data_IF_660194929384
#
_entry.id   IF_660194929384
#
_cell.length_a   1.000
_cell.length_b   1.000
_cell.length_c   1.000
_cell.angle_alpha   90.00
_cell.angle_beta   90.00
_cell.angle_gamma   90.00
#
_symmetry.space_group_name_H-M   'P 1'
#
loop_
_entity.id
_entity.type
_entity.pdbx_description
1 polymer ?
#
# COMPACT_ATOMS: atom_id res chain seq x y z
N UNK A 1 25.61 -15.82 -7.87
CA UNK A 1 25.86 -13.93 -8.20
C UNK A 1 24.07 -13.85 -7.65
N UNK A 2 24.01 -12.89 -6.58
CA UNK A 2 22.72 -12.03 -6.67
C UNK A 2 21.63 -12.45 -6.55
N UNK A 3 21.54 -12.92 -4.77
CA UNK A 3 19.96 -12.96 -4.45
C UNK A 3 20.19 -11.58 -3.90
N UNK A 4 19.18 -10.67 -4.71
CA UNK A 4 18.70 -9.33 -4.47
C UNK A 4 18.64 -8.68 -3.09
N UNK A 5 19.42 -7.31 -3.14
CA UNK A 5 19.52 -6.63 -1.91
C UNK A 5 18.04 -5.99 -0.85
N UNK A 6 18.76 -6.98 0.55
CA UNK A 6 17.54 -6.50 1.19
C UNK A 6 17.51 -5.23 1.45
N UNK A 7 16.37 -4.47 1.06
CA UNK A 7 16.50 -3.35 1.19
C UNK A 7 15.57 -3.25 2.26
N UNK A 8 16.21 -2.67 3.33
CA UNK A 8 15.47 -3.07 4.49
C UNK A 8 13.91 -1.63 4.32
N UNK A 9 13.18 -2.32 4.42
CA UNK A 9 11.34 -1.77 4.23
C UNK A 9 11.80 -1.07 5.54
N UNK A 10 11.18 -0.02 5.55
CA UNK A 10 11.49 1.07 7.12
C UNK A 10 9.44 1.18 7.31
N UNK A 11 9.62 1.05 7.97
CA UNK A 11 7.89 1.42 8.82
C UNK A 11 8.15 2.58 9.37
N UNK A 12 7.00 3.49 9.83
CA UNK A 12 6.71 4.46 9.56
C UNK A 12 6.47 4.17 11.35
N UNK A 13 6.81 5.25 13.10
CA UNK A 13 6.48 4.95 14.34
C UNK A 13 5.39 4.35 14.46
N UNK A 14 5.34 3.39 15.16
CA UNK A 14 3.90 2.46 15.43
C UNK A 14 3.41 1.20 14.31
N UNK A 15 3.73 1.48 13.22
CA UNK A 15 3.59 0.43 11.42
C UNK A 15 4.54 -0.56 12.25
N UNK A 16 3.66 -1.81 12.40
CA UNK A 16 4.66 -3.20 12.34
C UNK A 16 4.76 -3.50 10.66
N UNK A 17 5.87 -4.36 10.50
CA UNK A 17 6.10 -5.00 9.23
C UNK A 17 5.22 -5.80 8.60
N UNK A 18 4.67 -5.26 7.42
CA UNK A 18 3.14 -6.34 6.61
C UNK A 18 4.19 -7.33 5.63
N UNK A 19 3.96 -8.36 5.63
CA UNK A 19 4.48 -9.44 5.24
C UNK A 19 3.58 -10.82 4.96
N UNK A 20 3.98 -11.86 4.16
CA UNK A 20 3.01 -12.37 3.48
C UNK A 20 2.52 -13.84 4.41
N UNK A 21 3.18 -13.92 5.70
CA UNK A 21 3.29 -15.02 6.98
C UNK A 21 2.44 -14.42 7.39
N UNK A 22 2.18 -13.29 7.70
CA UNK A 22 1.26 -12.31 8.76
C UNK A 22 -0.33 -13.00 7.91
N UNK A 23 -1.11 -13.28 9.18
CA UNK A 23 -2.25 -14.03 9.31
C UNK A 23 -3.47 -12.18 8.46
N UNK A 24 -4.56 -12.96 8.15
CA UNK A 24 -5.37 -11.80 7.38
C UNK A 24 -5.79 -10.94 8.41
N UNK A 25 -6.84 -11.63 9.75
CA UNK A 25 -6.50 -10.78 10.60
C UNK A 25 -5.76 -9.52 11.41
N UNK A 26 -4.40 -9.78 11.33
CA UNK A 26 -3.42 -9.41 12.07
C UNK A 26 -2.80 -8.28 10.70
N UNK A 27 -2.99 -8.80 9.47
CA UNK A 27 -2.53 -8.17 8.42
C UNK A 27 -3.14 -6.79 8.45
N UNK A 28 -5.07 -7.08 8.20
CA UNK A 28 -5.78 -6.00 8.76
C UNK A 28 -5.43 -5.29 9.84
N UNK A 29 -5.41 -5.51 10.71
CA UNK A 29 -5.14 -4.31 11.81
C UNK A 29 -3.55 -3.40 11.59
N UNK A 30 -1.99 -4.29 10.68
CA UNK A 30 -1.13 -3.53 10.39
C UNK A 30 -1.56 -2.73 9.55
N UNK A 31 -2.13 -2.78 8.51
CA UNK A 31 -2.71 -2.21 7.18
C UNK A 31 -3.86 -0.81 7.46
N UNK A 32 -4.72 -1.22 8.46
CA UNK A 32 -5.26 -0.19 9.29
C UNK A 32 -4.10 1.06 10.18
N UNK A 33 -3.08 0.47 10.70
CA UNK A 33 -2.52 1.35 11.10
C UNK A 33 -1.35 2.52 10.53
N UNK A 34 -1.26 1.15 9.05
CA UNK A 34 -0.28 1.98 8.35
C UNK A 34 -1.06 2.84 7.31
N UNK A 35 -2.53 3.05 7.03
CA UNK A 35 -2.94 3.17 6.59
C UNK A 35 -3.45 5.13 7.57
N UNK A 36 -3.48 4.94 8.72
CA UNK A 36 -3.87 6.02 9.31
C UNK A 36 -3.03 6.73 9.42
N UNK A 37 -1.62 6.06 9.54
CA UNK A 37 -0.16 6.87 9.55
C UNK A 37 0.40 7.74 7.99
N UNK A 38 -0.30 7.06 6.95
CA UNK A 38 -0.07 7.60 5.51
C UNK A 38 -1.04 8.46 5.63
N UNK A 39 -2.17 8.91 5.77
CA UNK A 39 -3.25 9.44 6.51
C UNK A 39 -3.05 10.87 6.61
N UNK A 40 -1.98 10.86 8.35
CA UNK A 40 -1.93 12.24 9.06
C UNK A 40 -0.11 12.52 8.15
N UNK A 41 0.46 11.74 6.77
CA UNK A 41 1.77 12.45 5.93
C UNK A 41 0.99 13.63 5.56
N UNK A 42 2.16 14.72 5.53
CA UNK A 42 1.70 15.82 4.54
C UNK A 42 2.37 15.66 3.44
N UNK A 43 2.22 16.38 2.74
CA UNK A 43 2.79 16.56 1.35
C UNK A 43 4.17 17.93 1.55
N UNK A 44 5.52 17.49 2.33
CA UNK A 44 6.45 18.15 2.71
C UNK A 44 7.80 17.54 1.48
N UNK A 45 8.71 18.86 1.47
CA UNK A 45 9.87 17.85 0.50
C UNK A 45 10.82 17.70 0.30
N UNK A 46 11.19 16.65 0.01
CA UNK A 46 12.01 15.40 0.78
C UNK A 46 11.58 14.66 1.85
N UNK A 47 10.15 14.90 2.71
CA UNK A 47 10.03 14.02 3.45
C UNK A 47 9.81 12.65 3.14
N UNK A 48 9.78 11.65 4.24
CA UNK A 48 9.66 9.97 3.71
C UNK A 48 10.15 9.58 2.77
N UNK A 49 10.97 9.82 2.37
CA UNK A 49 11.89 8.93 0.99
C UNK A 49 12.21 8.02 1.79
N UNK A 50 12.46 7.65 3.43
CA UNK A 50 12.99 6.61 3.72
C UNK A 50 11.76 5.09 3.64
N UNK A 51 10.74 6.04 3.32
CA UNK A 51 9.24 5.10 2.91
C UNK A 51 8.80 5.04 1.42
N UNK A 52 10.35 4.93 0.76
CA UNK A 52 9.99 4.69 -1.15
C UNK A 52 9.69 2.77 -0.91
N UNK A 53 10.83 2.53 -0.02
CA UNK A 53 10.72 1.07 -0.28
C UNK A 53 9.37 0.48 0.35
N UNK A 54 8.86 0.90 1.20
CA UNK A 54 7.26 0.47 1.87
C UNK A 54 6.34 0.83 0.90
N UNK A 55 6.33 1.84 0.23
CA UNK A 55 5.44 2.14 -0.82
C UNK A 55 5.67 1.11 -2.34
N UNK A 56 6.39 0.64 -2.14
CA UNK A 56 6.69 -0.28 -3.35
C UNK A 56 6.27 -1.33 -2.74
N UNK A 57 6.86 -1.96 -1.61
CA UNK A 57 6.45 -3.23 -0.86
C UNK A 57 5.17 -3.34 -1.20
N UNK A 58 3.88 -2.72 -0.58
CA UNK A 58 2.93 -2.66 -0.45
C UNK A 58 1.93 -2.82 -1.69
N UNK A 59 2.77 -1.97 -3.42
CA UNK A 59 2.15 -2.10 -4.48
C UNK A 59 2.61 -3.50 -4.96
N UNK A 60 3.07 -4.26 -4.22
CA UNK A 60 3.71 -5.95 -5.17
C UNK A 60 2.65 -6.79 -5.57
N UNK A 61 2.87 -7.80 -6.45
CA UNK A 61 1.68 -8.33 -7.28
C UNK A 61 1.18 -9.32 -6.13
N UNK A 62 1.82 -9.69 -4.66
CA UNK A 62 1.30 -10.20 -3.12
C UNK A 62 0.05 -9.75 -2.70
N UNK A 63 0.33 -8.16 -2.76
CA UNK A 63 -0.71 -7.88 -2.10
C UNK A 63 -1.82 -7.14 -3.05
N UNK A 64 -1.63 -6.77 -4.04
CA UNK A 64 -2.59 -6.57 -5.02
C UNK A 64 -3.25 -7.14 -5.30
N UNK A 65 -2.60 -9.00 -5.70
CA UNK A 65 -3.74 -10.18 -6.05
C UNK A 65 -4.23 -10.77 -4.27
N UNK A 66 -4.04 -10.24 -3.31
CA UNK A 66 -4.36 -10.64 -2.40
C UNK A 66 -6.18 -11.68 -2.08
N UNK A 67 -6.42 -12.21 -1.58
CA UNK A 67 -7.69 -12.88 -1.62
C UNK A 67 -8.85 -12.27 -0.85
N UNK A 68 -8.11 -11.95 0.41
CA UNK A 68 -9.30 -11.29 1.28
C UNK A 68 -9.60 -9.89 0.58
N UNK A 69 -11.12 -9.32 -0.07
CA UNK A 69 -11.54 -8.02 0.06
C UNK A 69 -11.09 -7.16 0.93
N UNK A 70 -11.39 -7.15 2.30
CA UNK A 70 -10.80 -6.23 3.15
C UNK A 70 -9.18 -5.49 3.19
N UNK A 71 -8.47 -6.43 2.93
CA UNK A 71 -6.71 -6.72 2.73
C UNK A 71 -6.76 -5.89 1.23
N UNK A 72 -7.55 -6.38 0.71
CA UNK A 72 -7.22 -5.31 -0.88
C UNK A 72 -7.78 -3.95 -0.97
N UNK A 73 -8.97 -4.01 -0.19
CA UNK A 73 -9.13 -2.42 -0.04
C UNK A 73 -8.55 -1.79 0.90
N UNK A 74 -7.62 -2.00 2.51
CA UNK A 74 -7.21 -1.31 2.85
C UNK A 74 -5.50 -1.00 2.05
N UNK A 75 -5.02 -2.05 1.10
CA UNK A 75 -3.78 -1.52 0.84
C UNK A 75 -3.93 -0.53 -0.45
N UNK A 76 -5.31 -0.35 -1.24
CA UNK A 76 -5.84 0.57 -2.10
C UNK A 76 -6.08 1.57 -1.56
N UNK A 77 -6.58 2.03 -0.33
CA UNK A 77 -6.38 3.22 0.53
C UNK A 77 -4.99 3.68 1.30
N UNK A 78 -3.54 2.51 1.54
CA UNK A 78 -2.72 2.84 1.42
C UNK A 78 -2.14 3.53 0.56
N UNK A 79 -1.98 2.49 -1.00
CA UNK A 79 -1.13 3.07 -2.26
C UNK A 79 -2.18 4.55 -2.39
N UNK A 80 -3.42 4.70 -2.12
CA UNK A 80 -4.14 6.18 -2.50
C UNK A 80 -3.29 7.17 -1.85
N UNK A 81 -3.15 7.10 -0.67
CA UNK A 81 -2.78 7.68 0.52
C UNK A 81 -1.06 7.96 0.22
N UNK A 82 -0.48 7.15 0.07
CA UNK A 82 1.29 7.46 -0.69
C UNK A 82 1.35 7.92 -1.89
N UNK A 83 -0.43 7.74 -2.96
CA UNK A 83 0.10 8.59 -4.38
C UNK A 83 0.08 10.08 -3.92
N UNK A 84 -0.69 10.32 -2.27
CA UNK A 84 -1.27 11.60 -2.06
C UNK A 84 0.25 12.23 -1.42
N UNK A 85 1.18 11.52 -0.87
CA UNK A 85 2.04 11.97 0.02
C UNK A 85 3.26 12.24 -0.77
N UNK A 86 3.10 11.63 -1.54
CA UNK A 86 4.63 11.92 -2.85
C UNK A 86 4.39 12.86 -3.96
N UNK A 87 3.14 13.00 -4.24
CA UNK A 87 2.32 14.24 -5.32
C UNK A 87 3.45 15.48 -5.15
N UNK A 88 3.85 15.93 -6.20
CA UNK A 88 3.80 15.31 -7.51
C UNK A 88 4.59 14.46 -8.13
N UNK A 89 5.63 14.21 -7.82
CA UNK A 89 6.73 13.19 -7.75
C UNK A 89 6.14 11.67 -7.33
N UNK A 90 5.29 10.59 -8.08
CA UNK A 90 5.10 9.45 -7.20
C UNK A 90 6.42 8.48 -7.80
N UNK A 91 6.30 7.62 -6.48
CA UNK A 91 7.36 6.68 -6.17
C UNK A 91 7.32 5.88 -7.69
N UNK A 92 6.19 5.18 -7.68
CA UNK A 92 6.29 4.50 -9.13
C UNK A 92 6.53 4.93 -10.14
N UNK A 93 7.56 4.57 -10.68
CA UNK A 93 8.03 5.11 -12.03
C UNK A 93 7.62 3.93 -13.62
N UNK A 94 7.61 2.86 -12.91
CA UNK A 94 7.24 1.85 -14.20
C UNK A 94 5.73 1.79 -14.92
N UNK A 95 5.56 1.84 -16.22
CA UNK A 95 4.73 2.21 -16.50
C UNK A 95 3.77 0.90 -16.72
N UNK A 96 4.25 -0.24 -16.34
CA UNK A 96 3.62 -1.57 -16.23
C UNK A 96 3.00 -1.52 -14.93
N UNK A 97 3.82 -1.55 -14.38
CA UNK A 97 3.58 -1.34 -12.80
C UNK A 97 2.58 0.05 -12.07
N UNK A 98 3.07 1.07 -12.71
CA UNK A 98 1.35 2.34 -12.87
C UNK A 98 0.45 1.80 -13.02
N UNK A 99 0.04 1.15 -14.62
CA UNK A 99 -0.85 0.64 -14.49
C UNK A 99 -1.76 -0.73 -14.10
N UNK A 100 -0.98 -1.41 -13.71
CA UNK A 100 -1.34 -2.16 -12.34
C UNK A 100 -1.90 -2.01 -11.44
N UNK A 101 -1.38 -0.99 -10.55
CA UNK A 101 -1.46 -0.13 -9.29
C UNK A 101 -3.18 0.59 -10.08
N UNK A 102 -3.22 1.30 -10.73
CA UNK A 102 -4.76 1.49 -11.33
C UNK A 102 -5.67 1.39 -11.27
N UNK A 103 -5.53 -0.03 -12.42
CA UNK A 103 -6.47 -0.44 -12.59
C UNK A 103 -7.07 -1.31 -11.44
N UNK A 104 -5.97 -1.63 -10.46
CA UNK A 104 -5.93 -2.28 -9.27
C UNK A 104 -7.49 -1.26 -8.13
N UNK A 105 -7.00 0.11 -8.18
CA UNK A 105 -7.76 1.06 -7.42
C UNK A 105 -9.04 1.28 -8.27
N UNK A 106 -9.30 0.86 -9.31
CA UNK A 106 -10.51 1.45 -10.25
C UNK A 106 -11.31 0.27 -10.19
N UNK A 107 -10.95 -1.15 -9.82
CA UNK A 107 -11.54 -2.62 -9.42
C UNK A 107 -12.07 -1.95 -8.14
N UNK A 108 -11.39 -1.78 -7.33
CA UNK A 108 -11.51 -1.72 -5.94
C UNK A 108 -12.76 -0.38 -5.80
N UNK A 109 -12.92 0.68 -6.64
CA UNK A 109 -13.65 1.59 -6.77
C UNK A 109 -15.06 0.89 -7.16
N UNK A 110 -14.78 -0.37 -8.09
CA UNK A 110 -16.43 -0.79 -8.96
C UNK A 110 -17.16 -1.88 -7.66
N UNK A 111 -16.23 -1.71 -6.40
CA UNK A 111 -16.69 -2.77 -5.06
C UNK A 111 -17.54 -1.74 -4.41
N UNK A 112 -17.52 -0.37 -4.30
CA UNK A 112 -18.01 0.87 -3.90
C UNK A 112 -20.07 0.94 -4.28
N UNK A 113 -19.97 0.01 -5.77
CA UNK A 113 -21.04 0.58 -5.96
C UNK A 113 -22.44 -0.19 -5.31
N UNK A 114 -22.02 -1.31 -4.38
CA UNK A 114 -22.68 -2.28 -3.60
C UNK A 114 -22.49 -2.12 -2.58
N UNK A 115 -23.86 -1.11 -1.76
CA UNK A 115 -22.94 -0.53 -0.77
C UNK A 115 -23.73 -2.06 0.59
N UNK A 116 -24.14 -2.94 0.01
CA UNK A 116 -24.77 -3.84 0.57
C UNK A 116 -23.65 -5.43 1.22
N UNK A 117 -22.55 -5.09 0.78
CA UNK A 117 -21.96 -5.97 1.33
C UNK A 117 -20.89 -5.71 2.76
N UNK A 118 -21.80 -6.13 3.52
CA UNK A 118 -21.12 -6.36 5.19
C UNK A 118 -22.16 -7.06 5.63
N UNK A 119 -21.38 -8.22 5.76
CA UNK A 119 -22.24 -9.72 6.05
C UNK A 119 -21.21 -10.28 7.39
#
# INVERSE_FOLDING_TARGET
>A
MGRGDNLTILYPPGCREVTEDVGPDELIRRLKTLAHTLQSMGQDDGAYQEYIPLAMHIADDFFLSYASRDVQLLIACCIADVLRVYAPEAPYKDPPQVKTIFMFLIKQLGGLKDPKDRH
#
